data_IF_929804896003
#
_entry.id   IF_929804896003
#
_cell.length_a   1.000
_cell.length_b   1.000
_cell.length_c   1.000
_cell.angle_alpha   90.00
_cell.angle_beta   90.00
_cell.angle_gamma   90.00
#
_symmetry.space_group_name_H-M   'P 1'
#
loop_
_entity.id
_entity.type
_entity.pdbx_description
1 polymer ?
#
# COMPACT_ATOMS: atom_id res chain seq x y z
N UNK A 1 -20.80 3.48 -19.73
CA UNK A 1 -20.39 2.61 -18.73
C UNK A 1 -21.43 3.34 -17.54
N UNK A 2 -22.41 2.84 -17.46
CA UNK A 2 -23.06 3.39 -15.66
C UNK A 2 -22.90 3.01 -14.93
N UNK A 3 -22.81 3.67 -13.27
CA UNK A 3 -22.07 3.68 -12.30
C UNK A 3 -21.91 1.71 -11.73
N UNK A 4 -23.13 0.76 -12.00
CA UNK A 4 -22.57 -0.64 -11.90
C UNK A 4 -21.81 -0.92 -12.42
N UNK A 5 -21.72 -1.03 -13.63
CA UNK A 5 -21.19 -1.46 -14.60
C UNK A 5 -19.15 -1.08 -14.10
N UNK A 6 -19.00 0.09 -14.08
CA UNK A 6 -17.94 0.63 -13.25
C UNK A 6 -17.76 0.21 -12.03
N UNK A 7 -18.55 -0.54 -11.34
CA UNK A 7 -18.38 -1.39 -9.87
C UNK A 7 -18.02 -2.88 -10.09
N UNK A 8 -18.55 -3.01 -10.59
CA UNK A 8 -18.77 -4.35 -11.17
C UNK A 8 -17.10 -4.72 -12.09
N UNK A 9 -16.36 -4.17 -12.92
CA UNK A 9 -15.58 -4.37 -13.53
C UNK A 9 -14.21 -4.01 -12.24
N UNK A 10 -14.42 -2.75 -11.29
CA UNK A 10 -13.53 -2.76 -10.43
C UNK A 10 -13.46 -4.04 -9.07
N UNK A 11 -14.97 -4.62 -9.17
CA UNK A 11 -14.51 -5.81 -8.52
C UNK A 11 -14.15 -7.26 -8.94
N UNK A 12 -14.08 -7.02 -10.38
CA UNK A 12 -14.00 -8.56 -10.85
C UNK A 12 -11.92 -7.84 -11.47
N UNK A 13 -11.61 -7.31 -11.67
CA UNK A 13 -10.39 -6.74 -11.85
C UNK A 13 -9.33 -6.87 -10.12
N UNK A 14 -10.21 -6.34 -9.49
CA UNK A 14 -9.72 -6.73 -8.19
C UNK A 14 -9.55 -8.33 -7.41
N UNK A 15 -10.45 -8.67 -7.44
CA UNK A 15 -10.57 -10.07 -7.12
C UNK A 15 -9.84 -10.89 -7.61
N UNK A 16 -9.01 -10.69 -9.37
CA UNK A 16 -7.95 -11.45 -9.98
C UNK A 16 -7.30 -10.73 -9.62
N UNK A 17 -6.36 -9.56 -9.18
CA UNK A 17 -5.19 -8.94 -8.85
C UNK A 17 -5.31 -10.15 -7.44
N UNK A 18 -5.83 -10.31 -6.60
CA UNK A 18 -5.87 -10.95 -5.30
C UNK A 18 -5.27 -12.38 -5.65
N UNK A 19 -6.64 -13.05 -6.64
CA UNK A 19 -6.28 -14.38 -6.85
C UNK A 19 -4.90 -14.76 -7.33
N UNK A 20 -4.16 -13.92 -8.27
CA UNK A 20 -3.03 -13.97 -9.05
C UNK A 20 -1.94 -13.48 -8.01
N UNK A 21 -1.88 -12.40 -6.99
CA UNK A 21 -1.13 -12.42 -5.60
C UNK A 21 -0.87 -13.79 -5.09
N UNK A 22 -2.34 -14.59 -4.86
CA UNK A 22 -2.24 -15.94 -4.38
C UNK A 22 -0.91 -17.02 -5.06
N UNK A 23 -1.65 -17.64 -6.55
CA UNK A 23 -0.73 -17.89 -7.47
C UNK A 23 0.77 -17.50 -7.07
N UNK A 24 0.91 -16.04 -7.47
CA UNK A 24 2.67 -15.74 -7.04
C UNK A 24 3.05 -16.20 -5.71
N UNK A 25 2.51 -15.80 -4.64
CA UNK A 25 2.90 -16.21 -3.96
C UNK A 25 3.26 -18.10 -3.61
N UNK A 26 2.51 -18.43 -3.74
CA UNK A 26 2.37 -20.51 -4.36
C UNK A 26 3.94 -20.51 -4.81
N UNK A 27 4.14 -19.63 -6.19
CA UNK A 27 5.23 -19.84 -6.66
C UNK A 27 6.52 -19.88 -6.26
N UNK A 28 6.39 -18.49 -5.13
CA UNK A 28 7.74 -18.03 -4.24
C UNK A 28 8.05 -19.14 -3.46
N UNK A 29 6.66 -19.65 -2.32
CA UNK A 29 7.31 -20.75 -1.79
C UNK A 29 7.88 -22.23 -2.32
N UNK A 30 6.97 -22.43 -3.76
CA UNK A 30 7.59 -23.47 -4.26
C UNK A 30 9.15 -23.83 -4.54
N UNK A 31 9.66 -22.15 -4.78
CA UNK A 31 11.01 -22.16 -5.14
C UNK A 31 11.79 -21.54 -4.30
N UNK A 32 11.36 -21.55 -2.80
CA UNK A 32 12.24 -21.25 -1.64
C UNK A 32 12.28 -20.07 -2.03
N UNK A 33 11.65 -18.65 -2.76
CA UNK A 33 11.99 -17.55 -2.79
C UNK A 33 11.38 -16.57 -1.29
N UNK A 34 11.95 -15.98 -0.84
CA UNK A 34 11.20 -15.49 1.00
C UNK A 34 11.03 -14.37 0.35
N UNK A 35 10.94 -13.57 -0.50
CA UNK A 35 10.47 -11.96 -0.83
C UNK A 35 9.11 -12.05 -1.51
N UNK A 36 8.63 -11.35 -1.32
CA UNK A 36 7.48 -10.65 -2.24
C UNK A 36 7.37 -9.16 -2.10
N UNK A 37 7.34 -8.43 -2.99
CA UNK A 37 6.57 -7.19 -3.36
C UNK A 37 5.23 -6.66 -3.86
N UNK A 38 3.74 -6.33 -3.14
CA UNK A 38 2.71 -5.95 -3.54
C UNK A 38 2.66 -4.94 -4.29
N UNK A 39 1.90 -5.76 -5.56
CA UNK A 39 1.97 -4.01 -6.65
C UNK A 39 0.96 -2.79 -5.84
N UNK A 40 1.16 -1.74 -5.93
CA UNK A 40 0.59 -0.27 -5.15
C UNK A 40 -1.33 -0.34 -6.16
N UNK A 41 -1.11 -1.19 -7.48
CA UNK A 41 -2.03 -1.42 -8.34
C UNK A 41 -2.86 -2.73 -7.97
N UNK A 42 -2.81 -3.41 -6.77
CA UNK A 42 -3.33 -4.54 -6.57
C UNK A 42 -5.18 -3.92 -6.26
N UNK A 43 -5.37 -2.78 -5.88
CA UNK A 43 -6.64 -2.29 -5.93
C UNK A 43 -6.51 -0.94 -7.26
N UNK A 44 -7.32 -1.19 -8.35
CA UNK A 44 -7.45 -0.34 -9.34
C UNK A 44 -8.10 1.29 -8.56
N UNK A 45 -7.67 2.09 -9.02
CA UNK A 45 -8.48 3.54 -8.12
C UNK A 45 -8.49 3.72 -7.19
N UNK A 46 -7.93 2.81 -5.77
CA UNK A 46 -8.38 3.20 -4.56
C UNK A 46 -7.88 4.17 -3.36
N UNK A 47 -7.21 4.99 -4.39
CA UNK A 47 -6.17 6.39 -4.00
C UNK A 47 -6.99 7.18 -4.63
N UNK A 48 -8.34 7.19 -5.80
CA UNK A 48 -8.61 8.14 -6.60
C UNK A 48 -10.00 8.62 -5.91
N UNK A 49 -9.62 10.32 -5.26
CA UNK A 49 -10.69 10.93 -4.89
C UNK A 49 -12.03 10.76 -5.37
N UNK A 50 -12.21 10.74 -6.51
CA UNK A 50 -13.34 10.16 -7.41
C UNK A 50 -14.05 8.79 -7.26
N UNK A 51 -13.88 8.01 -6.47
CA UNK A 51 -14.16 6.51 -6.83
C UNK A 51 -14.00 5.71 -4.91
N UNK A 52 -15.10 5.92 -4.96
CA UNK A 52 -15.32 5.32 -3.54
C UNK A 52 -16.18 3.92 -3.69
N UNK A 53 -15.74 2.92 -3.32
CA UNK A 53 -16.56 1.83 -3.18
C UNK A 53 -15.19 1.03 -2.37
N UNK A 54 -16.18 0.02 -1.87
CA UNK A 54 -15.67 -0.77 -0.92
C UNK A 54 -15.11 -2.00 -1.04
N UNK A 55 -13.47 -1.83 -1.30
CA UNK A 55 -12.73 -2.99 -2.01
C UNK A 55 -11.99 -3.97 -1.12
N UNK A 56 -12.67 -3.43 0.26
CA UNK A 56 -12.05 -4.57 1.54
C UNK A 56 -12.98 -5.58 2.16
N UNK A 57 -14.24 -5.06 2.60
CA UNK A 57 -15.42 -6.40 3.06
C UNK A 57 -15.57 -7.44 2.18
N UNK A 58 -15.72 -7.08 0.39
CA UNK A 58 -15.82 -8.19 -0.22
C UNK A 58 -14.67 -9.55 -0.40
N UNK A 59 -13.78 -9.11 -0.05
CA UNK A 59 -12.59 -9.97 -0.52
C UNK A 59 -11.55 -10.28 0.72
N UNK A 60 -12.19 -10.41 1.97
CA UNK A 60 -11.83 -10.55 3.19
C UNK A 60 -11.03 -11.70 3.79
N UNK A 61 -11.87 -12.98 2.90
CA UNK A 61 -11.29 -14.48 2.86
C UNK A 61 -9.90 -14.23 2.22
N UNK A 62 -9.52 -13.61 0.75
CA UNK A 62 -8.63 -12.91 0.07
C UNK A 62 -7.69 -12.36 0.49
N UNK A 63 -7.70 -11.49 1.25
CA UNK A 63 -6.66 -11.07 2.47
C UNK A 63 -6.16 -12.06 3.65
N UNK A 64 -6.79 -12.54 3.98
CA UNK A 64 -6.66 -13.61 5.61
C UNK A 64 -6.12 -14.70 5.18
N UNK A 65 -6.30 -15.14 3.14
CA UNK A 65 -5.51 -16.02 2.93
C UNK A 65 -4.09 -15.73 2.31
N UNK A 66 -3.87 -14.65 1.95
CA UNK A 66 -2.50 -14.06 1.58
C UNK A 66 -1.80 -13.61 2.57
N UNK A 67 -2.40 -13.21 3.64
CA UNK A 67 -2.03 -13.17 4.96
C UNK A 67 -1.45 -14.40 5.70
N UNK A 68 -1.99 -15.21 5.56
CA UNK A 68 -2.00 -16.76 6.36
C UNK A 68 -0.41 -17.31 5.63
N UNK A 69 -0.69 -17.53 3.89
CA UNK A 69 0.57 -17.54 3.25
C UNK A 69 1.90 -17.42 3.59
N UNK A 70 1.82 -15.77 3.83
CA UNK A 70 3.12 -15.10 3.98
C UNK A 70 3.68 -15.50 5.72
N UNK A 71 2.59 -15.69 6.39
CA UNK A 71 3.07 -15.44 7.58
C UNK A 71 3.45 -17.15 7.84
N UNK A 72 2.83 -18.02 7.53
CA UNK A 72 3.80 -19.77 7.43
C UNK A 72 4.55 -19.84 6.91
N UNK A 73 4.79 -19.34 5.74
CA UNK A 73 6.00 -19.54 5.16
C UNK A 73 7.21 -18.83 5.09
N UNK A 74 7.02 -17.32 6.10
CA UNK A 74 8.17 -16.29 6.38
C UNK A 74 8.65 -15.51 5.19
N UNK A 75 7.17 -15.47 4.80
CA UNK A 75 7.76 -14.69 3.13
C UNK A 75 7.53 -13.04 3.75
N UNK A 76 8.74 -12.60 3.70
CA UNK A 76 9.33 -10.92 3.76
C UNK A 76 8.09 -9.67 2.60
N UNK A 77 7.42 -9.47 2.77
CA UNK A 77 6.72 -8.89 2.10
C UNK A 77 6.84 -7.15 2.51
N UNK A 78 6.45 -6.25 1.37
CA UNK A 78 6.31 -4.57 1.08
C UNK A 78 5.58 -4.45 0.10
N UNK A 79 5.39 -3.17 0.46
CA UNK A 79 4.65 -2.17 -0.89
C UNK A 79 5.56 -1.28 -1.24
N UNK A 80 5.98 -0.70 -2.43
CA UNK A 80 6.60 0.61 -3.11
C UNK A 80 6.03 1.86 -3.60
N UNK A 81 4.75 2.65 -2.73
CA UNK A 81 4.10 3.49 -3.30
C UNK A 81 4.64 4.35 -4.29
N UNK A 82 4.12 4.60 -5.29
CA UNK A 82 4.50 5.39 -6.27
C UNK A 82 5.30 6.38 -6.51
N UNK A 83 5.65 7.38 -7.65
CA UNK A 83 6.65 8.46 -7.56
C UNK A 83 5.84 9.52 -7.08
N UNK A 84 4.15 9.38 -7.07
CA UNK A 84 3.01 10.58 -6.85
C UNK A 84 2.32 10.75 -5.28
N UNK A 85 3.27 9.66 -4.92
CA UNK A 85 3.65 9.84 -3.00
C UNK A 85 4.71 10.76 -2.96
N UNK A 86 4.53 12.30 -2.50
CA UNK A 86 4.94 13.27 -2.29
C UNK A 86 5.00 13.85 -1.00
N UNK A 87 5.87 13.58 0.06
CA UNK A 87 6.11 14.41 1.15
C UNK A 87 7.32 15.63 1.08
N UNK A 88 7.38 15.82 -0.24
CA UNK A 88 8.64 16.84 -0.23
C UNK A 88 7.76 18.54 -1.22
N UNK A 89 6.75 17.89 -1.59
CA UNK A 89 5.68 19.04 -2.25
C UNK A 89 5.27 20.18 -1.07
N UNK A 90 5.36 21.52 -1.74
CA UNK A 90 5.12 22.67 -1.19
C UNK A 90 3.76 22.99 -1.50
N UNK A 91 2.97 21.69 -2.19
CA UNK A 91 1.75 22.03 -2.65
C UNK A 91 0.54 21.41 -1.67
N UNK A 92 -0.48 21.70 -0.71
CA UNK A 92 -0.93 20.75 0.04
C UNK A 92 -1.64 19.39 0.34
N UNK A 93 -2.47 19.58 -1.08
CA UNK A 93 -3.16 19.04 -1.88
C UNK A 93 -2.26 17.22 -2.25
N UNK A 94 -1.12 17.87 -2.29
CA UNK A 94 0.23 16.87 -3.18
C UNK A 94 0.27 15.90 -1.66
N UNK A 95 0.64 16.72 -1.05
CA UNK A 95 0.90 16.01 0.50
C UNK A 95 -0.30 15.19 1.30
N UNK A 96 -1.47 15.67 1.27
CA UNK A 96 -2.68 15.19 1.33
C UNK A 96 -3.00 14.24 0.34
N UNK A 97 -2.68 13.49 -0.74
CA UNK A 97 -2.79 12.46 -1.89
C UNK A 97 -1.86 11.41 -1.32
N UNK A 98 -0.47 12.01 -0.73
CA UNK A 98 -0.15 10.94 -0.65
C UNK A 98 0.11 10.42 0.96
N UNK A 99 -0.49 11.19 1.92
CA UNK A 99 -1.45 10.47 2.94
C UNK A 99 -2.44 9.62 2.67
N UNK A 100 -3.29 10.05 1.72
CA UNK A 100 -4.24 9.11 1.37
C UNK A 100 -3.83 7.35 0.93
N UNK A 101 -2.64 7.85 -0.07
CA UNK A 101 -2.08 6.76 -0.44
C UNK A 101 -1.09 5.96 0.74
N UNK A 102 -0.51 6.53 1.66
CA UNK A 102 -0.43 5.48 2.85
C UNK A 102 -1.47 4.83 3.49
N UNK A 103 -2.33 5.34 3.88
CA UNK A 103 -3.52 4.80 4.60
C UNK A 103 -3.80 3.96 3.67
N UNK A 104 -3.93 3.55 1.99
CA UNK A 104 -4.22 2.59 1.12
C UNK A 104 -3.31 1.47 1.58
N UNK A 105 -2.25 1.53 1.34
CA UNK A 105 -1.51 0.35 1.67
C UNK A 105 -1.90 -0.20 3.05
N UNK A 106 -1.74 0.70 4.06
CA UNK A 106 -1.72 0.50 5.63
C UNK A 106 -3.03 -0.21 5.69
N UNK A 107 -4.48 -0.06 5.15
CA UNK A 107 -5.06 -1.05 5.15
C UNK A 107 -5.28 -2.12 4.45
N UNK A 108 -4.56 -2.38 3.18
CA UNK A 108 -4.23 -3.50 2.66
C UNK A 108 -3.54 -4.35 3.03
N UNK A 109 -2.19 -4.29 4.28
CA UNK A 109 -1.45 -4.86 5.06
C UNK A 109 -2.51 -4.99 6.26
N UNK A 110 -2.95 -4.40 6.68
CA UNK A 110 -4.05 -4.48 7.75
C UNK A 110 -5.37 -5.83 7.92
N UNK A 111 -6.03 -5.67 6.56
CA UNK A 111 -6.47 -6.55 5.85
C UNK A 111 -6.27 -8.07 5.81
N UNK A 112 -4.63 -8.04 5.56
CA UNK A 112 -3.63 -9.47 4.94
C UNK A 112 -3.51 -9.43 6.79
N UNK A 113 -3.90 -9.15 7.99
CA UNK A 113 -3.19 -8.99 9.18
C UNK A 113 -1.33 -9.18 9.11
N UNK A 114 -0.76 -7.97 8.43
CA UNK A 114 0.67 -7.79 8.11
C UNK A 114 1.17 -6.22 8.21
N UNK A 115 -0.09 -5.68 8.99
CA UNK A 115 0.51 -4.07 9.31
C UNK A 115 1.78 -3.82 10.34
N UNK A 116 1.47 -4.87 11.05
CA UNK A 116 2.96 -4.45 12.15
C UNK A 116 4.40 -5.70 11.36
N UNK A 117 4.42 -6.72 10.22
CA UNK A 117 5.42 -7.43 9.78
C UNK A 117 5.91 -6.65 8.47
N UNK A 118 4.85 -6.16 7.67
CA UNK A 118 5.31 -5.55 6.27
C UNK A 118 5.81 -4.52 6.04
N UNK A 119 6.43 -3.78 4.91
CA UNK A 119 7.58 -2.60 4.88
C UNK A 119 6.82 -1.70 3.60
N UNK A 120 6.76 -0.52 4.24
CA UNK A 120 6.35 0.20 2.96
C UNK A 120 7.48 1.64 3.05
N UNK A 121 8.21 1.17 1.69
CA UNK A 121 8.99 1.78 1.23
C UNK A 121 8.74 2.81 0.35
N UNK A 122 8.99 3.90 1.08
CA UNK A 122 8.77 5.38 0.60
C UNK A 122 10.12 6.02 -0.31
N UNK A 123 10.13 6.41 -1.25
CA UNK A 123 10.86 7.91 -1.67
C UNK A 123 10.71 8.97 -1.15
N UNK A 124 12.27 9.91 -0.68
CA UNK A 124 12.19 11.50 0.02
C UNK A 124 11.41 12.15 -1.27
N UNK A 125 11.49 11.58 -2.78
CA UNK A 125 11.11 12.60 -3.46
C UNK A 125 12.41 14.00 -4.10
N UNK A 126 11.93 14.96 -4.74
CA UNK A 126 12.75 15.74 -5.88
C UNK A 126 13.01 16.56 -4.28
N UNK A 127 13.97 17.74 -4.86
CA UNK A 127 14.77 18.64 -3.74
C UNK A 127 13.56 19.87 -3.97
N UNK A 128 12.99 20.47 -5.30
CA UNK A 128 11.78 21.33 -5.38
C UNK A 128 12.78 23.04 -4.79
N UNK A 129 13.89 23.27 -5.12
CA UNK A 129 14.89 23.96 -4.71
C UNK A 129 16.05 23.68 -3.68
N UNK A 130 16.00 23.76 -2.65
CA UNK A 130 17.52 23.12 -2.14
C UNK A 130 16.95 22.13 -1.39
N UNK A 131 17.99 21.27 -1.36
CA UNK A 131 17.69 19.82 -0.26
C UNK A 131 17.45 20.62 1.11
N UNK A 132 18.14 21.07 2.05
CA UNK A 132 18.02 21.46 3.37
C UNK A 132 16.23 21.98 3.43
N UNK A 133 16.21 22.60 2.45
CA UNK A 133 14.58 23.04 2.12
C UNK A 133 13.51 21.79 2.22
N UNK A 134 13.85 20.73 0.94
CA UNK A 134 13.09 19.80 1.03
C UNK A 134 13.14 18.62 2.12
N UNK A 135 13.99 18.47 2.85
CA UNK A 135 13.83 18.06 4.16
C UNK A 135 13.25 18.14 5.02
N UNK A 136 13.07 19.44 4.99
CA UNK A 136 12.29 20.08 6.16
C UNK A 136 11.14 20.43 6.08
N UNK A 137 10.40 20.58 4.57
CA UNK A 137 9.31 19.57 4.10
C UNK A 137 9.00 18.75 4.45
N UNK A 138 9.76 17.63 3.84
CA UNK A 138 9.24 15.96 3.89
C UNK A 138 9.24 15.86 5.37
N UNK A 139 10.46 16.44 6.56
CA UNK A 139 9.97 16.29 7.57
C UNK A 139 8.73 17.33 8.35
N UNK A 140 8.11 18.10 7.81
CA UNK A 140 6.97 18.74 8.37
C UNK A 140 5.70 18.18 8.08
N UNK A 141 5.94 17.25 6.48
CA UNK A 141 4.70 17.16 5.94
C UNK A 141 4.17 15.38 6.32
N UNK A 142 5.37 14.63 6.78
CA UNK A 142 5.64 13.18 6.94
C UNK A 142 4.66 13.48 8.54
N UNK A 143 4.63 14.69 9.59
CA UNK A 143 3.97 14.32 10.98
C UNK A 143 2.16 14.35 10.57
N UNK A 144 1.66 14.65 9.04
CA UNK A 144 0.29 14.59 8.92
C UNK A 144 0.18 13.02 8.34
N UNK A 145 1.25 12.04 8.60
CA UNK A 145 0.78 10.28 8.36
C UNK A 145 0.42 10.32 9.73
N UNK A 146 -0.90 9.25 9.84
CA UNK A 146 -1.58 9.41 11.11
C UNK A 146 -0.60 8.68 11.69
N UNK A 147 -0.50 8.02 13.20
CA UNK A 147 0.88 7.64 14.30
C UNK A 147 0.52 5.89 14.16
N UNK A 148 -0.63 5.21 13.63
CA UNK A 148 -0.62 3.38 13.16
C UNK A 148 0.06 3.35 12.18
N UNK A 149 0.18 4.13 11.00
CA UNK A 149 1.29 4.18 9.98
C UNK A 149 2.40 4.38 10.39
N UNK A 150 3.17 5.40 10.99
CA UNK A 150 4.27 5.56 11.44
C UNK A 150 4.98 4.27 12.11
N UNK A 151 4.25 3.60 13.03
CA UNK A 151 4.66 2.77 14.22
C UNK A 151 5.87 2.01 13.81
N UNK A 152 6.70 2.24 14.34
CA UNK A 152 7.97 1.33 13.99
C UNK A 152 7.87 0.89 15.13
N UNK A 153 7.91 -0.92 14.98
CA UNK A 153 8.54 -2.02 15.77
C UNK A 153 10.06 -1.51 16.61
N UNK A 154 10.32 -1.18 17.39
CA UNK A 154 11.23 -1.00 18.18
C UNK A 154 12.21 -1.98 18.49
N UNK A 155 11.50 -3.43 18.69
CA UNK A 155 12.21 -5.18 18.79
C UNK A 155 12.55 -5.06 17.98
N UNK A 156 12.99 -4.44 16.33
CA UNK A 156 13.30 -4.69 15.71
C UNK A 156 15.07 -4.28 15.09
N UNK A 157 15.45 -3.17 16.09
CA UNK A 157 16.73 -2.36 16.37
C UNK A 157 17.92 -3.58 16.45
#
# INVERSE_FOLDING_TARGET
MNAQERNSSLYEITKKNLEHTICALHFNIAHGIKLYRFSSSLIPLAAHQKVEWDYLSPFLHLYKEIGELVKQHGIRTSFHPNQFTLFTSNKPYITANAVNNMKYHYHLLDAMNLSSEAYINLHVGGAYGTKSAAVNRFYTNLQQLPLYIKKTDDSRK
#
